data_IF_197908080323
#
_entry.id   IF_197908080323
#
_cell.length_a   1.000
_cell.length_b   1.000
_cell.length_c   1.000
_cell.angle_alpha   90.00
_cell.angle_beta   90.00
_cell.angle_gamma   90.00
#
_symmetry.space_group_name_H-M   'P 1'
#
loop_
_entity.id
_entity.type
_entity.pdbx_description
1 polymer ?
#
# COMPACT_ATOMS: atom_id res chain seq x y z
N UNK A 1 -0.68 1.88 -13.98
CA UNK A 1 -0.34 -0.03 -14.15
C UNK A 1 -1.55 -0.23 -12.96
N UNK A 2 -1.35 -0.08 -11.58
CA UNK A 2 -1.77 -1.13 -10.74
C UNK A 2 -3.41 -0.71 -11.20
N UNK A 3 -3.59 0.67 -10.61
CA UNK A 3 -5.13 1.34 -10.61
C UNK A 3 -5.81 0.65 -12.80
N UNK A 4 -5.26 0.41 -13.72
CA UNK A 4 -5.93 -0.51 -15.04
C UNK A 4 -5.86 -1.65 -14.68
N UNK A 5 -5.49 -2.08 -14.25
CA UNK A 5 -5.74 -3.95 -13.42
C UNK A 5 -6.51 -3.79 -12.32
N UNK A 6 -6.69 -3.08 -11.64
CA UNK A 6 -7.89 -3.25 -10.72
C UNK A 6 -9.19 -2.55 -11.31
N UNK A 7 -9.52 -2.35 -12.29
CA UNK A 7 -10.50 -1.34 -13.36
C UNK A 7 -10.76 -2.45 -14.32
N UNK A 8 -9.67 -3.28 -14.58
CA UNK A 8 -9.55 -4.40 -15.91
C UNK A 8 -10.31 -5.99 -15.21
N UNK A 9 -10.42 -6.06 -13.81
CA UNK A 9 -10.37 -7.23 -12.77
C UNK A 9 -12.24 -6.86 -12.55
N UNK A 10 -12.69 -5.84 -12.58
CA UNK A 10 -13.89 -6.19 -12.40
C UNK A 10 -15.01 -7.18 -13.13
N UNK A 11 -15.65 -8.10 -12.38
CA UNK A 11 -16.30 -8.94 -12.91
C UNK A 11 -17.64 -8.48 -14.00
N UNK A 12 -17.73 -9.40 -14.95
CA UNK A 12 -18.34 -9.38 -16.12
C UNK A 12 -20.34 -9.05 -15.98
N UNK A 13 -20.55 -9.65 -14.94
CA UNK A 13 -21.84 -10.02 -14.72
C UNK A 13 -22.65 -8.07 -14.11
N UNK A 14 -21.92 -7.55 -13.18
CA UNK A 14 -22.57 -5.80 -13.41
C UNK A 14 -22.39 -4.90 -14.96
N UNK A 15 -21.30 -5.70 -15.91
CA UNK A 15 -21.22 -5.24 -17.26
C UNK A 15 -22.75 -5.63 -17.91
N UNK A 16 -22.93 -6.51 -18.21
CA UNK A 16 -23.44 -7.12 -18.23
C UNK A 16 -24.95 -6.75 -18.45
N UNK A 17 -25.63 -6.83 -17.06
CA UNK A 17 -26.68 -6.43 -16.56
C UNK A 17 -26.59 -4.40 -17.02
N UNK A 18 -25.52 -3.84 -16.78
CA UNK A 18 -25.91 -2.47 -17.44
C UNK A 18 -25.99 -2.34 -19.14
N UNK A 19 -25.73 -3.39 -19.84
CA UNK A 19 -25.74 -3.37 -21.51
C UNK A 19 -27.35 -3.50 -21.46
N UNK A 20 -27.85 -4.85 -20.55
CA UNK A 20 -29.44 -5.19 -20.90
C UNK A 20 -30.31 -3.71 -20.73
N UNK A 21 -29.90 -3.02 -19.32
CA UNK A 21 -30.51 -1.59 -18.91
C UNK A 21 -30.44 -0.44 -20.18
N UNK A 22 -29.66 -0.99 -21.24
CA UNK A 22 -29.68 0.21 -22.31
C UNK A 22 -28.73 1.71 -21.40
N UNK A 23 -28.07 1.38 -20.40
CA UNK A 23 -26.67 2.35 -20.66
C UNK A 23 -25.79 2.73 -21.43
N UNK A 24 -25.80 4.33 -21.65
CA UNK A 24 -24.87 4.95 -22.77
C UNK A 24 -23.46 4.54 -22.19
N UNK A 25 -22.17 4.37 -22.85
CA UNK A 25 -20.85 3.98 -22.18
C UNK A 25 -20.88 4.87 -21.03
N UNK A 26 -21.05 6.25 -21.48
CA UNK A 26 -20.71 7.18 -20.01
C UNK A 26 -21.10 7.04 -19.09
N UNK A 27 -22.69 6.79 -19.22
CA UNK A 27 -23.76 5.99 -17.84
C UNK A 27 -23.00 4.88 -17.03
N UNK A 28 -22.86 4.03 -17.89
CA UNK A 28 -21.67 2.76 -17.53
C UNK A 28 -20.52 2.81 -16.72
N UNK A 29 -19.69 4.07 -17.08
CA UNK A 29 -18.75 4.21 -16.11
C UNK A 29 -18.64 4.77 -15.24
N UNK A 30 -19.46 5.87 -14.90
CA UNK A 30 -19.92 6.70 -13.58
C UNK A 30 -20.53 5.46 -12.48
N UNK A 31 -21.68 4.77 -12.96
CA UNK A 31 -22.83 3.74 -12.40
C UNK A 31 -22.16 2.75 -12.50
N UNK A 32 -21.37 2.18 -12.45
CA UNK A 32 -20.80 0.73 -12.64
C UNK A 32 -19.43 0.59 -12.47
N UNK A 33 -18.53 1.01 -13.67
CA UNK A 33 -16.91 0.98 -13.13
C UNK A 33 -16.81 1.38 -12.00
N UNK A 34 -17.19 2.90 -11.93
CA UNK A 34 -16.15 3.48 -10.60
C UNK A 34 -16.21 3.10 -9.74
N UNK A 35 -17.94 2.78 -8.96
CA UNK A 35 -18.33 2.19 -8.00
C UNK A 35 -17.78 0.94 -7.58
N UNK A 36 -17.62 0.01 -8.20
CA UNK A 36 -17.43 -1.52 -8.51
C UNK A 36 -15.45 -1.48 -8.09
N UNK A 37 -14.88 -0.31 -8.34
CA UNK A 37 -13.22 -0.46 -8.72
C UNK A 37 -13.01 0.38 -7.60
N UNK A 38 -14.13 1.28 -7.22
CA UNK A 38 -13.73 2.56 -6.26
C UNK A 38 -12.69 1.81 -4.94
N UNK A 39 -13.59 0.71 -3.78
CA UNK A 39 -12.91 0.50 -2.67
C UNK A 39 -11.23 -0.38 -3.11
N UNK A 40 -10.99 -0.27 -4.46
CA UNK A 40 -9.66 -0.85 -4.82
C UNK A 40 -9.05 0.39 -4.91
N UNK A 41 -9.27 0.99 -5.73
CA UNK A 41 -8.91 2.39 -5.78
C UNK A 41 -8.81 3.59 -5.02
N UNK A 42 -9.80 3.39 -4.00
CA UNK A 42 -9.40 4.20 -2.63
C UNK A 42 -8.04 3.81 -1.52
N UNK A 43 -8.03 2.06 -1.64
CA UNK A 43 -7.23 1.79 -0.98
C UNK A 43 -5.85 1.45 -1.88
N UNK A 44 -5.43 1.66 -2.74
CA UNK A 44 -4.02 2.44 -3.43
C UNK A 44 -3.76 3.65 -3.56
N UNK A 45 -5.19 4.15 -3.14
CA UNK A 45 -4.75 6.28 -3.05
C UNK A 45 -4.15 6.63 -1.78
N UNK A 46 -4.75 5.48 -0.65
CA UNK A 46 -4.73 5.77 0.51
C UNK A 46 -3.05 5.10 1.15
N UNK A 47 -2.51 4.07 0.15
CA UNK A 47 -1.09 3.24 0.21
C UNK A 47 -0.02 4.15 -0.64
N UNK A 48 -0.69 4.98 -1.70
CA UNK A 48 0.20 5.74 -2.33
C UNK A 48 0.56 6.92 -1.44
N UNK A 49 -0.69 7.10 -0.78
CA UNK A 49 -0.38 9.00 0.33
C UNK A 49 0.76 8.21 1.42
N UNK A 50 0.27 7.16 1.66
CA UNK A 50 1.09 6.70 2.75
C UNK A 50 3.16 6.70 1.99
N UNK A 51 2.95 6.40 1.06
CA UNK A 51 4.08 5.99 0.52
C UNK A 51 5.16 7.28 -0.22
N UNK A 52 4.13 8.61 -0.21
CA UNK A 52 4.58 9.67 -0.84
C UNK A 52 5.14 10.30 0.37
N UNK A 53 4.15 10.12 1.80
CA UNK A 53 4.66 11.20 2.68
C UNK A 53 6.14 10.62 3.37
N UNK A 54 6.35 9.18 3.65
CA UNK A 54 7.71 8.37 4.12
C UNK A 54 8.96 9.02 3.04
N UNK A 55 8.53 8.60 1.50
CA UNK A 55 9.60 9.24 0.58
C UNK A 55 9.99 10.81 0.45
N UNK A 56 8.98 11.37 1.02
CA UNK A 56 8.92 12.92 1.01
C UNK A 56 10.15 12.90 2.51
N UNK A 57 9.99 12.24 3.11
CA UNK A 57 11.10 12.36 4.51
C UNK A 57 12.77 11.86 4.11
N UNK A 58 12.57 10.77 2.99
CA UNK A 58 13.95 10.65 2.43
C UNK A 58 14.47 11.97 1.48
N UNK A 59 13.45 11.90 0.34
CA UNK A 59 14.17 13.31 -0.54
C UNK A 59 14.48 14.91 0.08
N UNK A 60 13.91 14.66 1.34
CA UNK A 60 14.47 15.91 2.44
C UNK A 60 15.39 15.78 2.64
N UNK A 61 16.44 14.80 2.52
CA UNK A 61 17.95 14.75 3.02
C UNK A 61 18.46 15.03 1.44
N UNK A 62 18.06 14.79 0.38
CA UNK A 62 18.78 15.56 -0.83
C UNK A 62 18.77 17.07 -1.32
N UNK A 63 17.95 17.54 -0.21
CA UNK A 63 17.99 19.35 0.03
C UNK A 63 16.10 19.72 -0.43
N UNK A 64 15.50 18.95 -0.50
CA UNK A 64 13.86 19.26 -1.04
C UNK A 64 13.78 20.15 0.48
N UNK A 65 14.22 20.25 1.90
CA UNK A 65 13.29 20.57 2.69
C UNK A 65 12.86 20.15 3.39
N UNK A 66 12.38 20.05 5.07
CA UNK A 66 11.54 19.34 6.05
C UNK A 66 12.21 18.35 7.01
N UNK A 67 11.93 17.16 7.51
CA UNK A 67 12.51 16.68 8.45
C UNK A 67 13.46 16.20 8.25
N UNK A 68 14.16 15.70 7.14
CA UNK A 68 14.90 14.71 6.05
C UNK A 68 16.03 16.13 6.26
N UNK A 69 16.08 16.98 6.02
CA UNK A 69 17.13 18.42 5.93
C UNK A 69 17.51 18.48 7.39
N UNK A 70 17.29 18.19 8.66
CA UNK A 70 17.99 18.18 9.71
C UNK A 70 18.55 17.52 10.20
N UNK A 71 18.26 16.05 9.25
CA UNK A 71 19.02 14.47 9.71
C UNK A 71 20.47 15.18 8.86
N UNK A 72 20.25 15.53 7.30
CA UNK A 72 21.51 15.91 6.70
C UNK A 72 22.42 17.00 7.67
N UNK A 73 21.62 18.02 7.89
CA UNK A 73 22.65 19.14 8.55
C UNK A 73 22.93 18.46 10.00
N UNK A 74 22.69 17.64 10.81
CA UNK A 74 23.53 17.35 11.72
C UNK A 74 23.97 16.02 11.36
N UNK A 75 24.24 15.50 10.52
CA UNK A 75 24.92 14.47 10.02
C UNK A 75 26.32 15.19 9.58
N UNK A 76 26.20 16.45 8.83
CA UNK A 76 27.34 17.30 8.21
C UNK A 76 28.33 17.78 9.60
N UNK A 77 27.33 18.30 10.69
CA UNK A 77 27.75 18.71 11.91
C UNK A 77 28.54 17.62 12.85
N UNK A 78 28.43 15.95 12.50
CA UNK A 78 28.94 14.89 13.36
C UNK A 78 28.01 15.00 14.89
N UNK A 79 26.66 15.17 14.71
CA UNK A 79 26.00 15.59 16.00
C UNK A 79 25.35 13.90 16.16
N UNK A 80 25.60 13.01 16.29
CA UNK A 80 24.89 11.69 15.85
C UNK A 80 23.64 11.91 16.97
N UNK A 81 24.12 12.13 18.27
CA UNK A 81 22.96 12.01 19.03
C UNK A 81 21.43 12.75 18.61
N UNK A 82 21.54 14.13 17.80
CA UNK A 82 20.58 14.69 17.50
C UNK A 82 20.15 13.75 16.51
N UNK A 83 20.92 13.26 14.85
CA UNK A 83 20.79 12.27 14.16
C UNK A 83 19.34 11.32 14.14
N UNK A 84 19.99 10.33 15.33
CA UNK A 84 19.23 9.31 15.88
C UNK A 84 17.66 9.40 16.69
N UNK A 85 18.24 11.11 17.60
CA UNK A 85 16.73 11.75 17.85
C UNK A 85 15.38 11.75 16.71
N UNK A 86 16.08 12.66 15.03
CA UNK A 86 15.18 12.59 14.84
C UNK A 86 14.92 11.60 13.92
N UNK A 87 15.63 10.52 13.66
CA UNK A 87 15.43 9.37 12.98
C UNK A 87 14.04 8.50 13.87
N UNK A 88 14.03 8.22 15.58
CA UNK A 88 12.95 7.95 16.18
C UNK A 88 11.52 9.00 15.72
N UNK A 89 11.74 10.52 15.69
CA UNK A 89 10.79 10.86 15.30
C UNK A 89 9.65 10.72 14.35
N UNK A 90 10.81 10.47 13.31
CA UNK A 90 10.51 9.94 11.84
C UNK A 90 9.34 8.61 11.88
N UNK A 91 10.48 7.55 12.95
CA UNK A 91 9.37 6.46 13.04
C UNK A 91 8.34 6.06 13.44
N UNK A 92 8.21 7.02 14.57
CA UNK A 92 7.04 7.38 14.99
C UNK A 92 5.61 7.90 14.16
N UNK A 93 5.97 8.55 13.22
CA UNK A 93 5.46 9.59 12.62
C UNK A 93 4.98 8.87 11.42
N UNK A 94 5.59 7.66 10.95
CA UNK A 94 5.10 6.90 9.84
C UNK A 94 4.12 6.00 10.63
N UNK A 95 4.94 4.89 11.87
CA UNK A 95 3.99 4.36 12.58
C UNK A 95 2.80 4.57 13.13
N UNK A 96 2.74 6.02 12.92
CA UNK A 96 0.52 6.80 13.03
C UNK A 96 0.61 6.64 12.18
N UNK A 97 1.33 7.23 10.82
CA UNK A 97 0.78 7.18 9.80
C UNK A 97 0.21 6.09 8.97
N UNK A 98 0.93 5.07 9.41
CA UNK A 98 0.72 3.58 8.87
C UNK A 98 -0.84 2.95 9.75
N UNK A 99 -0.87 3.43 11.32
CA UNK A 99 -1.86 2.91 12.06
C UNK A 99 -3.08 3.36 11.84
N UNK A 100 -3.14 4.59 10.78
CA UNK A 100 -4.39 5.41 10.73
C UNK A 100 -4.94 4.98 8.83
N UNK A 101 -3.50 4.96 7.78
CA UNK A 101 -3.92 4.08 6.78
C UNK A 101 -4.49 3.07 6.97
N UNK A 102 -4.30 2.03 7.91
CA UNK A 102 -4.84 0.93 8.43
C UNK A 102 -6.17 0.56 9.01
N UNK A 103 -6.60 1.53 10.00
CA UNK A 103 -8.16 2.11 10.46
C UNK A 103 -9.00 2.40 9.06
N UNK A 104 -8.23 3.94 8.17
CA UNK A 104 -9.30 4.06 7.14
C UNK A 104 -9.25 3.21 6.05
N UNK A 105 -8.44 2.35 5.66
CA UNK A 105 -8.65 0.90 4.98
C UNK A 105 -9.69 0.25 5.36
N UNK A 106 -9.62 -0.03 6.61
CA UNK A 106 -10.83 -1.10 7.10
C UNK A 106 -11.98 -0.48 7.08
N UNK A 107 -12.17 1.18 6.95
CA UNK A 107 -13.81 1.46 6.68
C UNK A 107 -14.24 1.19 5.07
N UNK A 108 -13.33 1.22 4.13
CA UNK A 108 -13.85 0.62 2.71
C UNK A 108 -13.99 -0.81 2.61
N UNK A 109 -12.93 -1.27 3.11
CA UNK A 109 -12.82 -2.68 2.99
C UNK A 109 -13.37 -3.78 3.49
N UNK A 110 -14.89 -4.11 2.87
CA UNK A 110 -15.82 -5.07 3.32
C UNK A 110 -15.27 -6.49 2.64
N UNK A 111 -14.88 -7.52 3.18
CA UNK A 111 -14.24 -8.62 2.97
C UNK A 111 -13.66 -8.89 1.56
N UNK A 112 -12.40 -8.21 1.29
CA UNK A 112 -11.49 -9.40 0.56
C UNK A 112 -10.93 -10.42 1.76
N UNK A 113 -11.24 -11.72 1.14
CA UNK A 113 -10.61 -12.69 1.72
C UNK A 113 -9.42 -12.92 1.89
N UNK A 114 -8.83 -11.84 2.25
CA UNK A 114 -7.29 -12.12 2.76
C UNK A 114 -6.78 -13.50 3.51
N UNK A 115 -6.64 -14.38 2.82
CA UNK A 115 -5.93 -15.44 3.46
C UNK A 115 -5.24 -14.87 4.48
N UNK A 116 -5.28 -14.80 5.85
CA UNK A 116 -4.47 -14.62 6.87
C UNK A 116 -3.16 -15.63 6.65
N UNK A 117 -2.11 -14.62 6.91
CA UNK A 117 -0.71 -15.59 6.24
C UNK A 117 -0.85 -16.23 7.64
N UNK A 118 -0.83 -17.44 7.20
CA UNK A 118 -0.82 -18.44 8.92
C UNK A 118 0.56 -18.75 9.27
N UNK A 119 1.31 -18.66 10.20
CA UNK A 119 2.40 -18.66 10.59
C UNK A 119 3.79 -19.51 9.96
N UNK A 120 2.65 -21.05 9.31
CA UNK A 120 3.20 -21.53 8.47
C UNK A 120 3.56 -21.10 7.18
N UNK A 121 3.09 -20.25 6.52
CA UNK A 121 3.24 -19.48 5.06
C UNK A 121 4.68 -18.99 4.97
N UNK A 122 5.46 -18.90 6.68
CA UNK A 122 6.50 -18.17 6.39
C UNK A 122 7.24 -18.67 6.54
N UNK A 123 7.46 -19.96 7.12
CA UNK A 123 8.44 -21.01 6.17
C UNK A 123 8.61 -21.04 4.88
N UNK A 124 6.97 -21.49 4.02
CA UNK A 124 7.47 -21.17 2.64
C UNK A 124 7.83 -20.16 2.01
N UNK A 125 7.97 -18.90 2.88
CA UNK A 125 8.82 -17.82 2.05
C UNK A 125 10.06 -18.05 2.13
N UNK A 126 10.68 -18.58 3.11
CA UNK A 126 12.19 -18.16 3.43
C UNK A 126 12.61 -19.76 3.23
N UNK A 127 11.99 -21.02 2.92
CA UNK A 127 12.57 -22.11 2.38
C UNK A 127 12.33 -22.00 0.87
N UNK A 128 13.29 -22.16 -0.01
CA UNK A 128 13.11 -22.11 -1.51
C UNK A 128 12.78 -23.86 -1.66
N UNK A 129 12.65 -24.18 -2.41
CA UNK A 129 11.25 -25.07 -2.98
C UNK A 129 12.60 -26.52 -3.12
N UNK A 130 13.94 -26.31 -3.84
CA UNK A 130 14.72 -27.15 -3.57
C UNK A 130 15.19 -27.93 -2.16
N UNK A 131 14.89 -26.94 -0.89
CA UNK A 131 15.50 -27.71 0.40
C UNK A 131 14.62 -28.80 0.80
N UNK A 132 12.83 -28.55 0.57
CA UNK A 132 12.05 -29.56 0.46
C UNK A 132 11.82 -30.84 0.26
N UNK A 133 12.67 -30.93 -0.90
CA UNK A 133 12.46 -32.07 -1.54
C UNK A 133 14.06 -33.01 -0.58
N UNK A 134 14.40 -32.12 -0.05
CA UNK A 134 15.45 -33.04 0.76
C UNK A 134 15.28 -33.86 2.36
N UNK A 135 13.92 -33.11 2.74
CA UNK A 135 13.55 -33.25 4.29
C UNK A 135 12.18 -34.32 3.60
N UNK A 136 11.51 -34.57 2.65
CA UNK A 136 10.47 -35.26 2.87
C UNK A 136 10.79 -36.62 2.05
N UNK A 137 12.26 -37.49 2.44
CA UNK A 137 13.17 -38.47 2.24
C UNK A 137 13.48 -39.00 3.03
N UNK A 138 12.96 -39.32 4.14
CA UNK A 138 12.88 -39.81 5.55
C UNK A 138 11.89 -39.90 6.22
#
# INVERSE_FOLDING_TARGET
KLQYESIEGISREPLDAADVMGLNKIEKAYTVVIPESANNLISQLIFMFEYNVRHGTVIGIVGAGGIGYYINLYLKFLQYDKVIAYLIIIFITVVIIDLISIYARSFFTEKENLKRPTWRTWEEIFIPEFLRLKYKKE
#
